data_IF_478513277235
#
_entry.id   IF_478513277235
#
_cell.length_a   1.000
_cell.length_b   1.000
_cell.length_c   1.000
_cell.angle_alpha   90.00
_cell.angle_beta   90.00
_cell.angle_gamma   90.00
#
_symmetry.space_group_name_H-M   'P 1'
#
loop_
_entity.id
_entity.type
_entity.pdbx_description
1 polymer ?
#
# COMPACT_ATOMS: atom_id res chain seq x y z
N UNK A 1 -18.90 2.25 -12.52
CA UNK A 1 -18.85 3.62 -12.84
C UNK A 1 -19.52 3.59 -14.04
N UNK A 2 -20.65 4.30 -14.04
CA UNK A 2 -21.68 4.45 -15.49
C UNK A 2 -21.46 5.18 -16.70
N UNK A 3 -22.11 4.90 -17.52
CA UNK A 3 -22.34 5.82 -18.90
C UNK A 3 -22.42 7.40 -18.70
N UNK A 4 -22.94 7.31 -17.77
CA UNK A 4 -23.44 9.02 -17.37
C UNK A 4 -22.07 9.54 -16.93
N UNK A 5 -21.79 9.01 -15.78
CA UNK A 5 -20.55 9.82 -15.06
C UNK A 5 -19.17 9.85 -15.72
N UNK A 6 -19.05 9.01 -16.54
CA UNK A 6 -18.17 9.01 -18.09
C UNK A 6 -18.46 10.05 -19.14
N UNK A 7 -19.49 10.53 -19.13
CA UNK A 7 -20.17 11.52 -19.98
C UNK A 7 -19.95 12.95 -19.34
N UNK A 8 -19.87 13.02 -17.97
CA UNK A 8 -19.95 14.36 -17.64
C UNK A 8 -18.92 14.64 -17.15
N UNK A 9 -17.72 13.47 -17.09
CA UNK A 9 -15.91 13.99 -17.14
C UNK A 9 -15.73 14.27 -18.33
N UNK A 10 -15.94 13.44 -18.94
CA UNK A 10 -15.48 13.78 -20.51
C UNK A 10 -15.84 14.80 -21.28
N UNK A 11 -17.27 15.73 -20.87
CA UNK A 11 -17.59 17.20 -20.95
C UNK A 11 -16.87 18.07 -20.22
N UNK A 12 -16.38 17.55 -19.12
CA UNK A 12 -15.96 19.01 -18.48
C UNK A 12 -14.10 18.99 -18.41
N UNK A 13 -13.56 17.99 -19.31
CA UNK A 13 -12.14 18.21 -19.48
C UNK A 13 -11.77 18.11 -21.56
N UNK A 14 -10.73 18.62 -21.32
CA UNK A 14 -10.47 18.99 -22.83
C UNK A 14 -9.54 17.61 -23.59
N UNK A 15 -10.18 17.63 -24.90
CA UNK A 15 -9.36 16.03 -25.41
C UNK A 15 -8.18 15.74 -25.18
N UNK A 16 -6.55 17.01 -25.07
CA UNK A 16 -5.84 16.85 -24.35
C UNK A 16 -5.77 16.30 -23.62
N UNK A 17 -6.19 17.29 -22.29
CA UNK A 17 -6.31 16.77 -20.85
C UNK A 17 -6.98 14.75 -21.05
N UNK A 18 -7.95 14.21 -21.78
CA UNK A 18 -8.20 13.37 -21.53
C UNK A 18 -7.54 12.32 -22.52
N UNK A 19 -6.42 12.83 -23.36
CA UNK A 19 -5.27 11.53 -23.68
C UNK A 19 -4.26 11.35 -22.81
N UNK A 20 -3.97 12.66 -21.86
CA UNK A 20 -2.93 12.79 -20.49
C UNK A 20 -3.39 11.73 -19.78
N UNK A 21 -5.05 11.85 -19.59
CA UNK A 21 -5.61 11.13 -18.44
C UNK A 21 -5.46 9.62 -18.90
N UNK A 22 -6.01 8.80 -20.10
CA UNK A 22 -6.05 7.79 -20.69
C UNK A 22 -4.72 7.30 -20.55
N UNK A 23 -3.55 7.97 -20.62
CA UNK A 23 -2.29 7.62 -21.11
C UNK A 23 -1.33 7.41 -19.79
N UNK A 24 -2.04 8.33 -18.66
CA UNK A 24 -1.69 7.83 -17.12
C UNK A 24 -2.49 7.25 -16.78
N UNK A 25 -3.35 6.58 -17.26
CA UNK A 25 -4.22 5.03 -16.50
C UNK A 25 -3.66 4.11 -16.93
N UNK A 26 -2.60 3.94 -18.25
CA UNK A 26 -1.81 2.89 -19.01
C UNK A 26 -1.09 2.15 -17.58
N UNK A 27 -0.39 3.26 -17.09
CA UNK A 27 0.79 3.17 -15.69
C UNK A 27 -0.14 2.53 -14.56
N UNK A 28 0.57 1.83 -14.13
CA UNK A 28 -0.19 0.94 -12.36
C UNK A 28 0.76 1.70 -11.14
N UNK A 29 2.00 2.16 -11.25
CA UNK A 29 2.77 2.66 -10.78
C UNK A 29 2.09 4.15 -10.02
N UNK A 30 2.30 4.53 -8.33
CA UNK A 30 1.47 5.51 -7.86
C UNK A 30 2.39 6.73 -8.44
N UNK A 31 3.76 7.11 -8.87
CA UNK A 31 4.24 8.19 -9.59
C UNK A 31 3.54 8.03 -10.91
N UNK A 32 3.40 9.46 -11.18
CA UNK A 32 3.70 9.49 -12.31
C UNK A 32 4.60 9.61 -13.42
N UNK A 33 4.98 8.79 -14.89
CA UNK A 33 5.36 8.84 -15.14
C UNK A 33 6.31 9.80 -16.08
N UNK A 34 7.44 10.47 -16.23
CA UNK A 34 7.89 11.54 -17.03
C UNK A 34 7.81 11.50 -18.84
N UNK A 35 7.29 10.30 -19.24
CA UNK A 35 6.98 10.37 -20.45
C UNK A 35 5.84 9.25 -20.20
N UNK A 36 4.57 9.94 -20.91
CA UNK A 36 3.45 9.58 -21.67
C UNK A 36 3.63 8.87 -22.60
N UNK A 37 3.17 7.86 -22.85
CA UNK A 37 3.36 6.83 -23.66
C UNK A 37 2.09 7.25 -25.18
N UNK A 38 2.58 8.18 -26.07
CA UNK A 38 1.54 8.41 -26.90
C UNK A 38 -0.26 7.46 -26.96
N UNK A 39 -1.22 7.51 -26.29
CA UNK A 39 -2.19 6.62 -27.11
C UNK A 39 -2.95 7.33 -28.34
N UNK A 40 -2.53 6.26 -29.09
CA UNK A 40 -2.88 6.82 -30.67
C UNK A 40 -4.39 6.95 -30.91
N UNK A 41 -4.68 8.04 -30.23
CA UNK A 41 -6.30 8.45 -29.95
C UNK A 41 -6.92 9.36 -30.77
N UNK A 42 -6.59 9.06 -31.92
CA UNK A 42 -6.79 10.58 -32.93
C UNK A 42 -8.24 10.34 -33.60
N UNK A 43 -9.30 9.49 -33.55
CA UNK A 43 -10.36 9.37 -33.66
C UNK A 43 -11.61 8.96 -32.84
N UNK A 44 -11.07 8.90 -31.68
CA UNK A 44 -11.80 8.68 -29.93
C UNK A 44 -12.35 9.67 -29.03
N UNK A 45 -13.88 9.54 -29.34
CA UNK A 45 -14.13 10.48 -28.31
C UNK A 45 -13.34 9.95 -26.45
N UNK A 46 -13.23 10.90 -25.77
CA UNK A 46 -13.10 10.64 -24.72
C UNK A 46 -14.17 9.68 -23.91
N UNK A 47 -15.06 9.69 -23.91
CA UNK A 47 -16.02 8.73 -23.30
C UNK A 47 -15.87 7.50 -23.75
N UNK A 48 -15.26 6.97 -24.99
CA UNK A 48 -15.23 5.88 -25.71
C UNK A 48 -13.64 5.37 -24.85
N UNK A 49 -12.98 6.33 -24.94
CA UNK A 49 -11.39 5.68 -24.13
C UNK A 49 -11.89 5.59 -23.06
N UNK A 50 -12.36 6.32 -22.26
CA UNK A 50 -12.67 6.05 -20.73
C UNK A 50 -13.50 4.39 -20.58
N UNK A 51 -14.27 4.54 -21.18
CA UNK A 51 -15.30 2.73 -21.55
C UNK A 51 -14.51 1.80 -21.41
N UNK A 52 -13.63 2.23 -22.82
CA UNK A 52 -12.52 0.82 -22.77
C UNK A 52 -11.91 0.44 -21.82
N UNK A 53 -11.18 1.70 -21.51
CA UNK A 53 -10.24 1.45 -20.43
C UNK A 53 -11.15 0.68 -18.76
N UNK A 54 -12.19 1.08 -18.44
CA UNK A 54 -13.16 0.53 -17.78
C UNK A 54 -13.48 -1.19 -18.03
N UNK A 55 -13.79 -1.48 -19.16
CA UNK A 55 -14.14 -3.06 -19.63
C UNK A 55 -13.29 -3.43 -20.18
N UNK A 56 -11.91 -3.27 -20.32
CA UNK A 56 -10.87 -3.87 -20.92
C UNK A 56 -10.69 -5.05 -19.69
N UNK A 57 -10.13 -6.21 -20.15
CA UNK A 57 -9.28 -7.13 -19.20
C UNK A 57 -7.67 -6.99 -19.36
N UNK A 58 -6.85 -6.13 -19.95
CA UNK A 58 -5.66 -5.83 -20.01
C UNK A 58 -5.10 -5.78 -18.28
N UNK A 59 -4.13 -5.78 -17.76
CA UNK A 59 -3.13 -5.61 -16.88
C UNK A 59 -3.65 -4.62 -16.01
N UNK A 60 -3.36 -3.44 -17.42
CA UNK A 60 -3.58 -2.26 -17.16
C UNK A 60 -4.59 -1.08 -17.38
N UNK A 61 -5.91 -2.18 -18.02
CA UNK A 61 -7.40 -2.14 -17.60
C UNK A 61 -8.17 -1.94 -16.63
N UNK A 62 -8.41 -1.38 -15.96
CA UNK A 62 -9.01 -1.11 -14.31
C UNK A 62 -10.66 -2.49 -14.16
N UNK A 63 -10.36 -3.06 -14.53
CA UNK A 63 -11.14 -4.27 -14.88
C UNK A 63 -12.45 -4.40 -13.43
N UNK A 64 -13.61 -2.95 -13.99
CA UNK A 64 -14.51 -2.94 -13.18
C UNK A 64 -14.32 -2.64 -11.55
N UNK A 65 -12.79 -1.80 -11.26
CA UNK A 65 -12.47 -0.90 -10.40
C UNK A 65 -11.73 0.28 -10.42
N UNK A 66 -12.41 1.04 -11.42
CA UNK A 66 -11.88 2.38 -12.21
C UNK A 66 -11.93 3.44 -11.72
N UNK A 67 -13.23 3.90 -10.13
CA UNK A 67 -13.66 5.06 -10.01
C UNK A 67 -12.16 5.47 -8.93
N UNK A 68 -11.79 4.80 -8.44
CA UNK A 68 -10.68 5.11 -7.25
C UNK A 68 -9.13 5.77 -8.06
N UNK A 69 -8.74 4.57 -9.17
CA UNK A 69 -7.80 4.93 -9.89
C UNK A 69 -8.01 5.95 -10.61
N UNK A 70 -9.00 6.26 -11.06
CA UNK A 70 -9.35 7.67 -12.07
C UNK A 70 -9.28 8.76 -11.19
N UNK A 71 -10.17 9.08 -10.46
CA UNK A 71 -10.02 9.90 -9.26
C UNK A 71 -8.67 10.22 -9.01
N UNK A 72 -7.92 9.02 -8.86
CA UNK A 72 -6.26 9.59 -8.24
C UNK A 72 -5.28 10.21 -9.44
N UNK A 73 -5.71 10.04 -11.30
CA UNK A 73 -5.24 10.41 -11.65
C UNK A 73 -5.93 11.42 -12.08
N UNK A 74 -6.57 11.97 -11.87
CA UNK A 74 -7.48 13.31 -12.18
C UNK A 74 -6.50 14.33 -10.98
N UNK A 75 -6.63 13.87 -10.04
CA UNK A 75 -5.93 14.68 -9.01
C UNK A 75 -4.26 14.99 -9.35
N UNK A 76 -3.66 14.31 -9.42
CA UNK A 76 -2.39 13.96 -10.59
C UNK A 76 -2.17 14.93 -11.55
N UNK A 77 -3.24 15.50 -12.51
CA UNK A 77 -3.20 16.28 -13.73
C UNK A 77 -3.93 17.69 -13.36
N UNK A 78 -4.12 17.72 -11.80
CA UNK A 78 -4.62 19.37 -11.12
C UNK A 78 -6.04 19.13 -11.30
N UNK A 79 -6.69 18.39 -11.40
CA UNK A 79 -8.07 18.01 -11.54
C UNK A 79 -9.00 17.40 -10.07
N UNK A 80 -8.71 18.36 -9.27
CA UNK A 80 -9.40 17.60 -7.92
C UNK A 80 -11.00 18.20 -7.39
N UNK A 81 -11.00 18.92 -8.00
CA UNK A 81 -12.44 18.96 -8.53
C UNK A 81 -13.47 18.19 -8.97
N UNK A 82 -13.01 17.71 -10.39
CA UNK A 82 -13.83 15.89 -11.23
C UNK A 82 -13.35 14.93 -10.02
N UNK A 83 -12.44 15.35 -9.61
CA UNK A 83 -11.78 13.39 -8.80
C UNK A 83 -12.90 13.66 -7.67
N UNK A 84 -12.99 14.64 -7.12
CA UNK A 84 -13.66 15.10 -6.16
C UNK A 84 -15.54 14.87 -6.16
N UNK A 85 -15.65 15.77 -7.28
CA UNK A 85 -17.05 15.24 -8.48
C UNK A 85 -17.56 13.73 -8.12
N UNK A 86 -16.58 13.04 -8.45
CA UNK A 86 -16.75 11.86 -9.18
C UNK A 86 -16.58 11.11 -7.65
N UNK A 87 -16.21 10.71 -6.95
CA UNK A 87 -15.58 10.08 -5.49
C UNK A 87 -17.29 10.37 -4.70
N UNK A 88 -17.86 11.54 -4.97
CA UNK A 88 -19.51 11.83 -4.63
C UNK A 88 -20.57 11.30 -5.13
N UNK A 89 -20.38 11.44 -6.54
CA UNK A 89 -21.28 11.02 -7.05
C UNK A 89 -21.48 9.56 -7.27
N UNK A 90 -20.19 8.65 -7.46
CA UNK A 90 -20.21 7.01 -7.27
C UNK A 90 -20.18 6.52 -5.51
N UNK A 91 -20.45 7.56 -4.44
CA UNK A 91 -20.66 7.50 -3.54
C UNK A 91 -22.46 7.49 -3.26
N UNK A 92 -22.85 8.62 -3.87
CA UNK A 92 -23.95 9.00 -3.93
C UNK A 92 -25.19 7.47 -4.68
N UNK A 93 -24.74 7.12 -5.59
CA UNK A 93 -24.84 6.30 -6.23
C UNK A 93 -25.22 4.84 -5.46
N UNK A 94 -24.10 4.97 -4.85
CA UNK A 94 -23.65 3.78 -4.15
C UNK A 94 -25.11 3.69 -2.81
N UNK A 95 -24.63 4.39 -2.19
CA UNK A 95 -25.83 5.03 -1.09
C UNK A 95 -27.20 4.51 -1.69
N UNK A 96 -27.54 5.45 -2.67
CA UNK A 96 -28.80 5.40 -3.56
C UNK A 96 -29.56 3.68 -3.56
N UNK A 97 -28.84 2.76 -4.14
CA UNK A 97 -28.83 1.54 -4.58
C UNK A 97 -28.76 0.65 -3.13
N UNK A 98 -28.05 1.31 -2.08
CA UNK A 98 -28.35 0.98 -0.58
C UNK A 98 -29.55 0.89 0.10
N UNK A 99 -29.54 2.14 -0.01
CA UNK A 99 -31.20 2.62 0.41
C UNK A 99 -32.42 1.98 -0.17
N UNK A 100 -32.15 1.96 -1.10
CA UNK A 100 -33.07 1.76 -2.64
C UNK A 100 -33.60 -0.16 -2.77
N UNK A 101 -32.39 -0.92 -2.21
CA UNK A 101 -31.81 -2.78 -1.84
C UNK A 101 -32.73 -2.76 -0.31
N UNK A 102 -32.55 -1.53 0.63
CA UNK A 102 -33.14 -1.83 2.08
C UNK A 102 -34.60 -1.66 2.35
N UNK A 103 -34.97 -0.41 1.19
CA UNK A 103 -36.44 -0.12 1.63
C UNK A 103 -37.65 -1.16 1.20
N UNK A 104 -36.94 -2.00 -0.19
CA UNK A 104 -37.56 -3.11 -0.93
C UNK A 104 -37.66 -4.12 -0.11
N UNK A 105 -36.61 -4.66 0.50
CA UNK A 105 -36.69 -5.94 1.07
C UNK A 105 -35.66 -5.94 2.24
N UNK A 106 -36.23 -5.75 3.36
CA UNK A 106 -35.21 -5.41 4.52
C UNK A 106 -34.57 -6.91 5.37
N UNK A 107 -35.31 -7.87 4.57
CA UNK A 107 -34.85 -9.05 5.19
C UNK A 107 -34.06 -10.61 3.88
N UNK A 108 -34.51 -9.56 2.92
CA UNK A 108 -33.76 -10.67 1.70
C UNK A 108 -31.99 -10.21 1.62
N UNK A 109 -31.28 -10.91 2.11
CA UNK A 109 -30.01 -10.72 1.80
C UNK A 109 -29.52 -11.61 0.74
N UNK A 110 -29.50 -10.22 -0.44
CA UNK A 110 -29.48 -10.34 -1.70
C UNK A 110 -27.68 -10.87 -1.63
N UNK A 111 -27.64 -12.58 -2.35
CA UNK A 111 -26.41 -12.96 -2.39
C UNK A 111 -25.15 -11.94 -3.19
N UNK A 112 -25.99 -10.92 -4.03
CA UNK A 112 -25.05 -9.72 -4.70
C UNK A 112 -24.97 -8.70 -3.47
N UNK A 113 -25.36 -8.22 -2.92
CA UNK A 113 -24.74 -7.05 -1.81
C UNK A 113 -24.03 -7.93 -0.63
N UNK A 114 -23.95 -9.20 -0.45
CA UNK A 114 -22.97 -9.96 0.23
C UNK A 114 -22.08 -9.79 -0.80
N UNK A 115 -21.63 -10.31 -1.31
CA UNK A 115 -20.75 -10.27 -3.20
C UNK A 115 -20.12 -8.66 -3.22
N UNK A 116 -20.70 -7.75 -3.04
CA UNK A 116 -20.40 -6.48 -3.30
C UNK A 116 -19.79 -5.88 -2.16
N UNK A 117 -19.98 -6.27 -1.08
CA UNK A 117 -19.79 -5.44 0.73
C UNK A 117 -18.37 -6.32 0.88
N UNK A 118 -18.70 -7.39 0.74
CA UNK A 118 -17.16 -8.41 0.91
C UNK A 118 -16.27 -8.13 -0.11
N UNK A 119 -16.42 -7.38 -1.33
CA UNK A 119 -15.75 -7.17 -2.52
C UNK A 119 -15.19 -5.43 -2.10
N UNK A 120 -16.32 -4.84 -1.46
CA UNK A 120 -15.51 -2.89 -1.07
C UNK A 120 -14.54 -3.69 0.53
N UNK A 121 -14.99 -4.24 1.11
CA UNK A 121 -14.38 -4.87 2.56
C UNK A 121 -13.18 -5.90 2.22
N UNK A 122 -12.68 -6.31 0.96
CA UNK A 122 -11.69 -6.85 0.10
C UNK A 122 -10.69 -5.80 0.08
N UNK A 123 -11.10 -5.30 -0.86
CA UNK A 123 -10.48 -3.90 -1.31
C UNK A 123 -10.05 -3.11 0.19
N UNK A 124 -10.60 -2.51 0.84
CA UNK A 124 -10.16 -1.72 1.96
C UNK A 124 -9.38 -2.74 2.61
N UNK A 125 -9.79 -4.02 2.93
CA UNK A 125 -8.29 -5.04 3.42
C UNK A 125 -7.09 -4.96 2.66
N UNK A 126 -7.52 -5.12 1.22
CA UNK A 126 -5.77 -5.19 0.70
C UNK A 126 -5.23 -4.12 0.59
N UNK A 127 -5.72 -2.41 0.69
CA UNK A 127 -5.32 -2.01 1.17
C UNK A 127 -4.51 -1.81 2.80
N UNK A 128 -5.29 -2.07 3.42
CA UNK A 128 -5.46 -1.84 4.80
C UNK A 128 -4.20 -3.14 5.55
N UNK A 129 -4.12 -4.00 4.36
CA UNK A 129 -3.29 -5.33 4.90
C UNK A 129 -1.99 -4.96 4.48
N UNK A 130 -1.67 -4.34 3.17
CA UNK A 130 -0.09 -3.94 3.14
C UNK A 130 0.34 -2.97 3.88
N UNK A 131 -0.29 -2.28 4.64
CA UNK A 131 0.30 -1.20 5.24
C UNK A 131 0.41 -1.99 6.53
N UNK A 132 -0.06 -3.04 7.35
CA UNK A 132 0.28 -3.26 8.30
C UNK A 132 0.72 -4.65 8.27
N UNK A 133 1.24 -4.99 7.31
CA UNK A 133 2.43 -5.90 6.81
C UNK A 133 4.12 -4.84 6.97
N UNK A 134 3.98 -3.97 6.49
CA UNK A 134 5.18 -2.75 5.99
C UNK A 134 5.87 -2.34 7.72
N UNK A 135 4.68 -2.40 8.75
CA UNK A 135 4.99 -1.92 10.28
C UNK A 135 5.11 -3.07 10.87
N UNK A 136 4.35 -4.26 11.03
CA UNK A 136 5.12 -5.28 11.21
C UNK A 136 6.25 -6.22 10.75
N UNK A 137 6.96 -6.20 9.79
CA UNK A 137 8.26 -6.29 9.40
C UNK A 137 9.30 -5.44 10.00
N UNK A 138 8.74 -3.86 9.74
CA UNK A 138 9.12 -2.94 10.58
C UNK A 138 9.94 -3.26 12.11
N UNK A 139 8.90 -3.48 12.89
CA UNK A 139 9.06 -4.01 13.81
C UNK A 139 9.71 -4.83 14.64
N UNK A 140 9.71 -6.62 13.79
CA UNK A 140 10.49 -7.17 13.59
C UNK A 140 12.06 -7.07 13.51
N UNK A 141 12.09 -6.46 12.73
CA UNK A 141 13.21 -6.30 12.38
C UNK A 141 14.31 -4.92 13.18
N UNK A 142 13.22 -4.21 13.91
CA UNK A 142 14.26 -3.67 14.80
C UNK A 142 14.05 -4.59 16.29
N UNK A 143 13.81 -5.35 16.39
CA UNK A 143 13.52 -6.35 17.34
C UNK A 143 14.83 -7.00 17.39
N UNK A 144 14.93 -7.83 16.38
CA UNK A 144 16.09 -8.05 16.22
C UNK A 144 17.19 -7.64 16.09
N UNK A 145 17.18 -6.73 15.61
CA UNK A 145 18.57 -6.00 16.09
C UNK A 145 19.02 -5.72 17.68
N UNK A 146 17.79 -5.27 18.31
CA UNK A 146 18.19 -4.86 19.76
C UNK A 146 18.27 -6.09 20.59
N UNK A 147 17.90 -6.99 20.22
CA UNK A 147 18.38 -8.20 20.80
C UNK A 147 19.90 -8.98 20.35
N UNK A 148 20.02 -8.75 19.02
CA UNK A 148 21.62 -9.01 18.76
C UNK A 148 22.67 -7.92 19.31
N UNK A 149 22.43 -6.91 19.75
CA UNK A 149 23.06 -6.17 20.60
C UNK A 149 23.40 -6.21 21.79
N UNK A 150 22.16 -7.02 22.78
CA UNK A 150 21.96 -7.60 24.19
C UNK A 150 23.08 -8.72 24.14
N UNK A 151 22.76 -9.34 23.19
CA UNK A 151 23.17 -10.48 23.06
C UNK A 151 25.08 -10.05 22.85
N UNK A 152 25.24 -9.22 21.61
CA UNK A 152 26.41 -8.81 21.49
C UNK A 152 27.45 -8.76 22.56
N UNK A 153 26.52 -6.99 23.17
CA UNK A 153 27.10 -6.80 24.51
C UNK A 153 27.20 -7.50 25.90
N UNK A 154 26.47 -8.55 26.10
CA UNK A 154 26.63 -9.55 27.06
C UNK A 154 27.62 -10.42 27.40
N UNK A 155 28.08 -10.79 25.45
CA UNK A 155 29.27 -11.92 24.89
C UNK A 155 30.67 -11.03 25.59
N UNK A 156 30.32 -9.66 25.22
CA UNK A 156 31.62 -8.57 25.77
C UNK A 156 31.88 -8.56 26.86
N UNK A 157 31.07 -8.19 28.05
CA UNK A 157 30.97 -8.55 29.39
C UNK A 157 31.35 -9.72 29.80
N UNK A 158 31.05 -10.74 29.29
CA UNK A 158 30.88 -11.86 29.62
C UNK A 158 32.58 -12.62 29.27
N UNK A 159 33.10 -12.37 28.36
CA UNK A 159 34.33 -12.25 27.65
C UNK A 159 35.72 -11.51 28.66
N UNK A 160 35.06 -9.96 29.05
CA UNK A 160 35.59 -9.12 29.71
C UNK A 160 36.00 -9.55 31.10
N UNK A 161 34.74 -10.22 31.42
CA UNK A 161 34.93 -11.23 33.05
C UNK A 161 35.66 -12.25 33.37
N UNK A 162 35.39 -13.06 31.60
CA UNK A 162 36.74 -14.42 31.95
C UNK A 162 38.05 -14.14 32.15
N UNK A 163 38.41 -12.89 30.81
CA UNK A 163 39.90 -12.76 31.15
C UNK A 163 40.20 -11.91 32.58
N UNK A 164 39.69 -11.02 32.96
CA UNK A 164 39.66 -10.63 34.41
C UNK A 164 39.94 -11.59 35.14
N UNK A 165 38.72 -12.86 35.61
CA UNK A 165 39.26 -13.61 36.16
C UNK A 165 40.56 -14.88 36.02
N UNK A 166 40.71 -14.93 34.84
CA UNK A 166 42.08 -16.03 33.99
C UNK A 166 42.89 -14.73 34.95
N UNK A 167 43.28 -13.76 34.45
CA UNK A 167 44.52 -13.01 34.81
C UNK A 167 44.40 -12.62 36.66
N UNK A 168 43.13 -12.70 37.43
CA UNK A 168 43.77 -12.84 38.41
C UNK A 168 43.82 -13.80 39.20
N UNK A 169 43.90 -15.33 38.96
CA UNK A 169 44.22 -16.79 39.34
C UNK A 169 45.62 -16.76 38.46
N UNK A 170 46.05 -16.57 37.74
CA UNK A 170 47.16 -16.34 37.35
C UNK A 170 48.02 -15.54 38.25
N UNK A 171 47.60 -14.39 38.47
CA UNK A 171 49.15 -13.85 39.72
C UNK A 171 48.54 -14.54 40.86
N UNK A 172 47.55 -14.96 41.55
CA UNK A 172 47.62 -15.79 42.86
C UNK A 172 48.43 -17.42 42.71
N UNK A 173 48.47 -17.82 41.86
CA UNK A 173 49.16 -19.17 41.42
C UNK A 173 50.77 -19.20 41.46
N UNK A 174 51.05 -17.48 41.21
CA UNK A 174 52.21 -16.95 41.32
C UNK A 174 52.92 -16.66 42.45
N UNK A 175 51.79 -16.25 43.11
CA UNK A 175 52.16 -16.03 44.88
C UNK A 175 52.74 -16.68 45.92
N UNK A 176 51.51 -17.94 45.37
CA UNK A 176 51.59 -19.51 46.22
C UNK A 176 52.95 -20.01 45.95
N UNK A 177 53.40 -20.09 44.51
CA UNK A 177 54.82 -20.60 43.71
C UNK A 177 55.97 -19.74 44.68
N UNK A 178 55.64 -18.41 44.57
CA UNK A 178 56.93 -17.37 45.27
C UNK A 178 56.91 -17.91 46.81
N UNK A 179 56.07 -17.88 47.67
CA UNK A 179 56.10 -18.10 49.21
C UNK A 179 56.52 -19.94 49.31
N UNK A 180 56.24 -20.93 48.26
CA UNK A 180 56.74 -21.76 48.30
C UNK A 180 58.20 -22.38 48.55
N UNK A 181 58.87 -21.20 47.59
CA UNK A 181 60.33 -21.44 47.20
C UNK A 181 61.24 -20.41 48.21
N UNK A 182 60.07 -19.86 49.37
CA UNK A 182 61.19 -18.92 50.29
C UNK A 182 60.81 -19.51 51.70
N UNK A 183 59.61 -20.75 51.92
CA UNK A 183 59.88 -21.64 52.70
C UNK A 183 61.15 -22.97 52.83
N UNK A 184 61.70 -23.29 52.26
CA UNK A 184 62.66 -24.28 51.85
C UNK A 184 63.96 -23.45 52.10
#
# INVERSE_FOLDING_TARGET
MNVPQFSHIASSISHEECIKLIASLHYNSYKMPSSLTFVNSNNMSCVRLLIDYSGGKESWQGGNKTHGVIAHRLRQLGRSDLADWLCKAVFHQLAKDINDSILVNPFTVDSTQSALCTKLLKDKMVFVGAEWDIIDITLWMVLAILVAWLVFSCCRLLCLSCRKKIATNEEMIALLKKGSENNN
#
